data_IF_500566980956
#
_entry.id   IF_500566980956
#
_cell.length_a   1.000
_cell.length_b   1.000
_cell.length_c   1.000
_cell.angle_alpha   90.00
_cell.angle_beta   90.00
_cell.angle_gamma   90.00
#
_symmetry.space_group_name_H-M   'P 1'
#
loop_
_entity.id
_entity.type
_entity.pdbx_description
1 polymer ?
#
# COMPACT_ATOMS: atom_id res chain seq x y z
N UNK A 1 -9.18 -11.61 14.18
CA UNK A 1 -8.86 -9.91 14.29
C UNK A 1 -7.59 -9.98 14.42
N UNK A 2 -7.12 -8.50 14.20
CA UNK A 2 -6.08 -8.21 14.00
C UNK A 2 -5.08 -7.34 15.22
N UNK A 3 -4.01 -7.18 15.01
CA UNK A 3 -3.43 -6.10 15.50
C UNK A 3 -2.37 -5.30 14.93
N UNK A 4 -2.28 -4.22 14.98
CA UNK A 4 -1.06 -3.38 14.77
C UNK A 4 -0.40 -3.79 15.94
N UNK A 5 1.00 -3.90 16.14
CA UNK A 5 1.79 -4.38 16.93
C UNK A 5 3.49 -3.63 16.85
N UNK A 6 3.68 -3.20 17.71
CA UNK A 6 5.07 -2.93 18.42
C UNK A 6 5.72 -3.99 18.02
N UNK A 7 7.37 -4.29 17.36
CA UNK A 7 7.68 -4.83 16.62
C UNK A 7 8.40 -5.97 17.28
N UNK A 8 8.81 -7.21 16.73
CA UNK A 8 9.89 -8.61 17.05
C UNK A 8 10.50 -8.52 16.37
N UNK A 9 11.74 -7.91 17.15
CA UNK A 9 12.84 -7.09 16.73
C UNK A 9 13.87 -8.33 15.53
N UNK A 10 13.70 -9.44 15.14
CA UNK A 10 14.04 -10.50 15.26
C UNK A 10 13.99 -11.06 13.68
N UNK A 11 12.70 -10.46 12.67
CA UNK A 11 12.20 -10.96 11.59
C UNK A 11 12.49 -10.08 10.39
N UNK A 12 12.32 -8.66 10.75
CA UNK A 12 12.12 -7.48 9.64
C UNK A 12 13.11 -6.56 10.11
N UNK A 13 13.32 -6.19 8.47
CA UNK A 13 13.92 -4.96 8.96
C UNK A 13 13.32 -3.77 9.19
N UNK A 14 13.58 -2.87 10.69
CA UNK A 14 13.43 -1.62 10.64
C UNK A 14 13.24 -0.61 9.55
N UNK A 15 12.12 0.30 9.21
CA UNK A 15 12.44 1.33 8.26
C UNK A 15 11.50 2.16 9.15
N UNK A 16 11.71 3.52 8.31
CA UNK A 16 11.11 4.70 8.47
C UNK A 16 10.86 6.24 7.33
N UNK A 17 9.68 7.01 6.88
CA UNK A 17 9.81 7.47 5.93
C UNK A 17 9.91 9.13 6.67
N UNK A 18 10.65 9.84 6.35
CA UNK A 18 10.79 11.15 6.20
C UNK A 18 10.58 11.67 5.41
N UNK A 19 10.64 13.17 5.45
CA UNK A 19 10.15 14.43 4.19
C UNK A 19 11.48 15.27 4.39
N UNK A 20 12.09 15.60 3.37
CA UNK A 20 13.07 16.95 3.47
C UNK A 20 12.45 18.29 3.68
N UNK A 21 12.97 18.46 4.62
CA UNK A 21 12.69 19.61 5.51
C UNK A 21 13.17 20.84 4.47
N UNK A 22 12.49 21.99 4.82
CA UNK A 22 12.75 23.46 3.92
C UNK A 22 14.05 24.22 4.44
N UNK A 23 13.77 24.39 6.14
CA UNK A 23 14.69 25.30 6.83
C UNK A 23 15.88 24.45 7.25
N UNK A 24 15.92 23.03 7.14
CA UNK A 24 17.17 22.25 7.62
C UNK A 24 17.58 20.66 6.79
N UNK A 25 17.51 21.60 5.44
CA UNK A 25 18.09 20.52 4.76
C UNK A 25 19.01 19.57 4.69
N UNK A 26 20.07 19.93 5.68
CA UNK A 26 21.31 19.72 6.48
C UNK A 26 21.30 18.36 7.48
N UNK A 27 19.85 18.25 7.94
CA UNK A 27 19.64 17.50 8.77
C UNK A 27 18.66 16.28 8.52
N UNK A 28 18.45 15.36 8.96
CA UNK A 28 17.13 14.60 9.04
C UNK A 28 16.88 14.14 10.93
N UNK A 29 15.71 14.29 11.02
CA UNK A 29 15.54 13.41 12.55
C UNK A 29 14.90 11.96 12.03
N UNK A 30 15.70 11.27 13.40
CA UNK A 30 15.26 9.78 13.55
C UNK A 30 13.75 9.60 14.58
N UNK A 31 12.53 9.11 14.08
CA UNK A 31 11.94 8.65 14.96
C UNK A 31 12.83 8.09 16.25
N UNK A 32 11.98 8.72 17.25
CA UNK A 32 12.55 8.15 18.95
C UNK A 32 11.92 6.41 19.51
N UNK A 33 10.89 6.01 18.73
CA UNK A 33 10.75 4.63 18.47
C UNK A 33 10.98 4.03 17.34
N UNK A 34 12.10 3.92 16.65
CA UNK A 34 12.59 3.64 15.25
C UNK A 34 13.78 3.93 15.93
N UNK A 35 14.20 4.77 16.65
CA UNK A 35 15.90 4.85 17.64
C UNK A 35 15.79 3.86 18.35
N UNK A 36 14.61 3.73 19.34
CA UNK A 36 14.71 2.71 20.18
C UNK A 36 14.07 1.55 20.20
N UNK A 37 13.68 1.34 19.21
CA UNK A 37 13.20 -0.29 18.20
C UNK A 37 14.91 -0.98 18.07
N UNK A 38 15.67 -0.21 17.40
CA UNK A 38 17.43 -0.66 16.61
C UNK A 38 18.26 -0.54 17.99
N UNK A 39 18.30 0.55 18.59
CA UNK A 39 19.47 0.69 19.93
C UNK A 39 18.84 0.44 21.29
N UNK A 40 17.97 0.28 21.51
CA UNK A 40 17.16 0.86 23.07
C UNK A 40 18.09 1.86 23.37
N UNK A 41 18.31 2.17 24.84
CA UNK A 41 18.55 3.15 25.73
C UNK A 41 19.65 3.62 24.95
N UNK A 42 20.47 3.24 24.38
CA UNK A 42 22.37 3.02 24.01
C UNK A 42 22.16 3.56 22.47
N UNK A 43 21.32 4.17 21.79
CA UNK A 43 21.71 5.39 20.40
C UNK A 43 23.13 5.85 20.30
N UNK A 44 23.42 5.57 19.38
CA UNK A 44 25.06 5.62 18.78
C UNK A 44 25.50 6.93 18.98
N UNK A 45 25.38 8.01 19.43
CA UNK A 45 25.26 9.38 19.18
C UNK A 45 26.81 9.38 18.94
N UNK A 46 27.33 10.49 18.11
CA UNK A 46 28.62 10.66 17.37
C UNK A 46 29.35 9.63 16.82
N UNK A 47 28.39 8.67 16.40
CA UNK A 47 29.07 7.50 15.28
C UNK A 47 28.47 8.24 14.06
N UNK A 48 29.68 7.66 13.30
CA UNK A 48 29.49 7.12 11.85
C UNK A 48 28.67 6.41 11.39
N UNK A 49 27.09 6.22 10.62
CA UNK A 49 26.93 5.08 10.25
C UNK A 49 27.04 5.18 8.54
N UNK A 50 26.88 4.15 8.29
CA UNK A 50 26.90 4.02 6.37
C UNK A 50 25.28 3.69 6.11
N UNK A 51 25.13 4.66 5.00
CA UNK A 51 23.87 4.81 4.33
C UNK A 51 24.01 4.54 2.59
N UNK A 52 23.48 3.36 1.73
CA UNK A 52 23.53 2.72 0.78
C UNK A 52 22.35 3.56 -0.01
N UNK A 53 22.69 4.21 -0.91
CA UNK A 53 21.78 4.49 -2.25
C UNK A 53 22.52 4.11 -3.11
N UNK A 54 21.57 2.84 -3.62
CA UNK A 54 21.62 1.97 -4.53
C UNK A 54 23.37 1.54 -4.31
N UNK A 55 24.26 1.76 -5.12
CA UNK A 55 25.61 1.56 -5.53
C UNK A 55 26.36 2.38 -4.45
N UNK A 56 25.63 3.82 -4.34
CA UNK A 56 26.37 4.54 -3.76
C UNK A 56 26.48 4.41 -1.96
N UNK A 57 27.61 4.47 -1.65
CA UNK A 57 27.89 4.47 0.05
C UNK A 57 27.97 5.84 0.48
N UNK A 58 27.57 6.64 1.74
CA UNK A 58 27.47 7.61 2.13
C UNK A 58 27.60 7.70 3.52
N UNK A 59 28.69 8.33 4.19
CA UNK A 59 28.97 8.21 5.47
C UNK A 59 28.24 9.14 6.31
N UNK A 60 27.25 9.22 7.37
CA UNK A 60 26.27 9.87 8.18
C UNK A 60 27.17 10.28 9.44
N UNK A 61 27.08 10.94 9.66
CA UNK A 61 26.95 10.95 11.33
C UNK A 61 25.90 11.11 11.98
N UNK A 62 25.55 10.04 13.12
CA UNK A 62 24.23 10.80 14.20
C UNK A 62 24.46 11.78 14.88
N UNK A 63 23.89 12.62 15.43
CA UNK A 63 24.17 13.42 16.53
C UNK A 63 22.63 13.45 16.97
N UNK A 64 22.81 14.36 18.08
CA UNK A 64 21.78 14.98 19.42
C UNK A 64 21.35 16.41 18.95
N UNK A 65 19.63 16.41 18.71
CA UNK A 65 18.91 17.88 18.73
C UNK A 65 17.74 17.89 18.97
N UNK A 66 17.55 18.64 20.41
CA UNK A 66 16.24 18.70 21.03
C UNK A 66 16.02 17.43 21.65
N UNK A 67 16.93 16.99 22.25
CA UNK A 67 16.82 15.52 22.68
C UNK A 67 16.29 13.70 21.54
N UNK A 68 16.20 14.51 20.33
CA UNK A 68 16.42 13.49 19.71
C UNK A 68 17.49 12.99 18.83
N UNK A 69 17.41 12.00 18.42
CA UNK A 69 18.41 11.55 17.38
C UNK A 69 18.39 12.35 15.80
N UNK A 70 19.32 12.68 15.58
CA UNK A 70 18.77 12.97 14.17
C UNK A 70 20.29 12.66 13.33
N UNK A 71 20.33 12.11 12.18
CA UNK A 71 21.30 12.52 10.39
C UNK A 71 21.99 13.58 10.89
N UNK A 72 22.81 14.33 10.48
CA UNK A 72 24.17 15.71 10.38
C UNK A 72 24.76 15.56 9.29
N UNK A 73 26.11 15.00 10.01
CA UNK A 73 27.82 15.62 8.74
C UNK A 73 27.01 14.50 7.68
N UNK A 74 27.27 14.68 6.09
CA UNK A 74 27.21 13.76 5.37
C UNK A 74 25.62 14.32 4.91
N UNK A 75 24.72 14.23 5.64
CA UNK A 75 23.65 14.04 4.84
C UNK A 75 23.36 15.10 3.65
N UNK A 76 23.92 16.04 4.27
CA UNK A 76 23.22 17.19 2.90
C UNK A 76 24.15 16.70 1.53
N UNK A 77 24.78 15.77 1.54
CA UNK A 77 25.41 15.43 0.46
C UNK A 77 24.63 14.10 -0.30
N UNK A 78 23.64 13.66 0.33
CA UNK A 78 22.93 12.72 0.26
C UNK A 78 21.53 13.67 -0.38
N UNK A 79 21.58 14.34 0.12
CA UNK A 79 20.10 15.68 -0.71
C UNK A 79 20.77 15.95 -1.69
N UNK A 80 21.95 16.53 -2.01
CA UNK A 80 22.20 17.22 -2.75
C UNK A 80 22.75 16.08 -4.14
N UNK A 81 23.22 15.25 -3.95
CA UNK A 81 23.31 13.99 -4.87
C UNK A 81 22.49 13.76 -5.72
N UNK A 82 21.01 13.43 -4.84
CA UNK A 82 19.85 12.91 -5.37
C UNK A 82 18.79 14.26 -5.79
N UNK A 83 19.31 14.95 -6.10
CA UNK A 83 18.69 16.87 -5.80
C UNK A 83 17.48 16.48 -5.36
N UNK A 84 17.03 16.33 -4.23
CA UNK A 84 16.30 16.63 -3.48
C UNK A 84 15.48 17.60 -3.08
N UNK A 85 14.29 18.26 -3.04
CA UNK A 85 13.41 19.23 -2.94
C UNK A 85 12.68 19.17 -1.51
N UNK A 86 12.52 20.19 -0.83
CA UNK A 86 11.07 20.66 0.15
C UNK A 86 10.16 19.47 -0.15
N UNK A 87 9.72 18.59 1.05
CA UNK A 87 8.84 17.87 0.75
C UNK A 87 8.89 16.41 -0.21
N UNK A 88 10.40 16.26 -0.95
CA UNK A 88 10.79 15.16 -1.43
C UNK A 88 10.65 14.29 -0.12
N UNK A 89 9.91 12.47 -0.49
CA UNK A 89 10.19 12.02 0.41
C UNK A 89 11.02 10.65 0.67
N UNK A 90 11.52 9.89 1.77
CA UNK A 90 12.58 9.69 2.06
C UNK A 90 12.51 8.12 3.08
N UNK A 91 12.09 6.76 2.67
CA UNK A 91 12.35 5.65 3.34
C UNK A 91 13.93 5.30 3.48
N UNK A 92 14.04 5.19 4.72
CA UNK A 92 15.46 4.63 5.72
C UNK A 92 14.79 3.24 6.20
N UNK A 93 15.74 2.58 5.58
CA UNK A 93 15.55 1.18 6.17
C UNK A 93 17.08 0.58 6.66
N UNK A 94 16.80 0.03 7.74
CA UNK A 94 17.84 -0.47 8.87
C UNK A 94 18.50 -2.19 8.44
N UNK A 95 19.51 -1.71 7.52
CA UNK A 95 20.31 -3.15 7.16
C UNK A 95 20.98 -3.98 8.33
N UNK A 96 20.97 -2.88 9.33
CA UNK A 96 22.27 -3.09 10.73
C UNK A 96 22.30 -2.21 11.59
N UNK A 97 22.82 -2.11 12.73
CA UNK A 97 23.07 -1.66 14.07
C UNK A 97 23.54 -0.23 13.67
N UNK A 98 24.68 0.19 12.67
CA UNK A 98 25.21 1.52 12.00
C UNK A 98 25.26 1.31 10.83
N UNK A 99 23.69 0.53 9.77
CA UNK A 99 24.11 0.11 8.11
C UNK A 99 22.60 0.87 7.40
N UNK A 100 22.35 1.24 6.65
CA UNK A 100 21.33 1.89 6.71
C UNK A 100 20.80 1.40 4.99
N UNK A 101 19.51 1.30 4.52
CA UNK A 101 19.82 1.69 2.68
C UNK A 101 18.40 2.92 2.42
N UNK A 102 18.56 3.50 1.91
CA UNK A 102 18.01 4.67 1.36
C UNK A 102 17.03 4.46 -0.17
N UNK A 103 15.60 4.91 0.10
CA UNK A 103 14.92 5.03 -1.13
C UNK A 103 14.52 6.72 -1.07
N UNK A 104 14.82 7.15 -2.17
CA UNK A 104 14.71 8.61 -2.22
C UNK A 104 13.06 8.25 -3.34
N UNK A 105 12.00 9.26 -2.79
CA UNK A 105 10.85 9.29 -3.66
C UNK A 105 10.78 10.51 -3.98
N UNK A 106 10.08 10.92 -5.80
CA UNK A 106 10.16 12.06 -6.45
C UNK A 106 8.74 11.56 -6.93
N UNK A 107 7.74 12.86 -6.98
CA UNK A 107 6.80 12.78 -7.07
C UNK A 107 6.02 11.32 -6.76
N UNK A 108 6.19 11.21 -5.66
CA UNK A 108 6.00 9.81 -4.90
C UNK A 108 6.34 8.49 -5.34
N UNK A 109 7.29 8.55 -6.17
CA UNK A 109 7.87 7.25 -6.75
C UNK A 109 9.30 6.96 -6.81
N UNK A 110 9.71 6.23 -6.38
CA UNK A 110 11.01 5.18 -6.48
C UNK A 110 10.99 3.69 -7.12
N UNK A 111 11.30 3.60 -8.44
CA UNK A 111 12.27 2.82 -8.98
C UNK A 111 10.39 1.54 -9.10
N UNK A 112 10.95 0.52 -8.95
CA UNK A 112 9.31 -0.28 -8.89
C UNK A 112 8.40 0.04 -7.40
N UNK A 113 8.40 1.16 -7.08
CA UNK A 113 7.62 1.50 -5.45
C UNK A 113 7.21 3.21 -5.52
N UNK A 114 5.86 3.04 -5.02
CA UNK A 114 5.36 4.82 -4.96
C UNK A 114 4.72 4.83 -3.24
N UNK A 115 4.85 5.88 -3.07
CA UNK A 115 4.21 6.36 -1.74
C UNK A 115 2.64 6.97 -2.28
N UNK A 116 1.53 6.53 -1.12
CA UNK A 116 0.27 7.03 -0.59
C UNK A 116 -0.36 7.26 0.48
N UNK A 117 -1.16 8.27 0.50
CA UNK A 117 -1.63 8.00 2.46
C UNK A 117 -2.65 7.20 2.17
N UNK A 118 -3.08 6.96 3.02
CA UNK A 118 -4.28 5.74 3.95
C UNK A 118 -5.83 5.81 3.85
N UNK A 119 -6.30 5.72 2.68
CA UNK A 119 -7.66 5.11 2.63
C UNK A 119 -8.45 6.94 2.88
N UNK A 120 -8.31 7.96 2.63
CA UNK A 120 -9.60 9.23 2.99
C UNK A 120 -9.69 9.11 0.64
N UNK A 121 -10.89 8.17 0.44
CA UNK A 121 -11.55 8.60 -0.44
C UNK A 121 -12.85 7.57 0.10
N UNK A 122 -14.02 8.95 0.68
CA UNK A 122 -15.26 8.51 1.22
C UNK A 122 -16.00 7.00 0.01
N UNK A 123 -15.15 7.14 -1.03
CA UNK A 123 -15.47 6.21 -2.20
C UNK A 123 -14.96 4.95 -1.91
N UNK A 124 -14.40 4.79 -1.27
CA UNK A 124 -13.77 3.42 -0.80
C UNK A 124 -12.29 2.80 -1.76
N UNK A 125 -11.40 3.30 -1.98
CA UNK A 125 -10.57 3.31 -3.28
C UNK A 125 -9.29 3.56 -2.87
N UNK A 126 -8.47 3.25 -2.96
CA UNK A 126 -6.87 3.84 -2.51
C UNK A 126 -6.24 3.83 -3.84
N UNK A 127 -5.73 5.49 -4.42
CA UNK A 127 -5.01 5.73 -5.65
C UNK A 127 -3.57 5.80 -5.71
N UNK A 128 -3.40 5.20 -6.49
CA UNK A 128 -1.72 4.97 -7.22
C UNK A 128 -0.99 6.29 -8.19
N UNK A 129 0.10 6.74 -7.12
CA UNK A 129 0.86 8.00 -8.18
C UNK A 129 0.78 7.93 -9.60
N UNK A 130 0.06 9.32 -10.15
CA UNK A 130 -0.12 8.95 -11.91
C UNK A 130 1.21 8.77 -12.11
N UNK A 131 2.52 9.43 -11.84
CA UNK A 131 4.12 8.97 -12.53
C UNK A 131 4.00 7.39 -12.45
N UNK A 132 3.85 6.95 -11.61
CA UNK A 132 4.11 5.47 -11.61
C UNK A 132 3.16 4.23 -12.30
N UNK A 133 1.72 4.95 -12.49
CA UNK A 133 0.82 4.10 -13.02
C UNK A 133 0.86 4.26 -14.84
N UNK A 134 1.22 5.64 -14.75
CA UNK A 134 1.78 5.83 -16.44
C UNK A 134 2.94 5.20 -16.82
N UNK A 135 3.95 4.96 -16.11
CA UNK A 135 5.29 4.31 -16.11
C UNK A 135 4.91 2.74 -16.48
N UNK A 136 3.94 1.75 -15.43
CA UNK A 136 3.91 0.96 -15.27
C UNK A 136 2.40 -0.03 -15.98
N UNK A 137 1.67 1.12 -16.37
CA UNK A 137 0.29 0.68 -16.85
C UNK A 137 0.15 1.28 -18.04
N UNK A 138 0.29 2.43 -18.41
CA UNK A 138 0.24 3.77 -19.17
C UNK A 138 -1.60 3.87 -19.63
N UNK A 139 -1.81 4.64 -21.06
CA UNK A 139 -3.00 4.75 -21.20
C UNK A 139 -3.85 3.29 -21.89
N UNK A 140 -3.16 2.46 -22.38
CA UNK A 140 -3.92 0.97 -22.96
C UNK A 140 -4.19 -0.01 -21.92
N UNK A 141 -4.59 0.27 -20.34
CA UNK A 141 -4.39 -0.67 -19.33
C UNK A 141 -5.98 -0.47 -19.23
N UNK A 142 -6.34 -1.72 -19.52
CA UNK A 142 -8.19 -2.55 -19.15
C UNK A 142 -8.14 -3.08 -17.74
N UNK A 143 -7.32 -2.88 -16.70
CA UNK A 143 -8.10 -2.86 -15.55
C UNK A 143 -7.58 -4.46 -15.34
N UNK A 144 -7.40 -5.05 -14.21
CA UNK A 144 -7.30 -6.48 -14.00
C UNK A 144 -7.33 -6.80 -11.89
N UNK A 145 -7.93 -7.65 -11.55
CA UNK A 145 -7.08 -8.24 -10.67
C UNK A 145 -6.05 -8.46 -10.11
N UNK A 146 -5.39 -7.47 -9.18
CA UNK A 146 -4.02 -7.81 -8.20
C UNK A 146 -3.73 -8.27 -7.07
N UNK A 147 -2.72 -8.99 -6.44
CA UNK A 147 -2.77 -9.38 -5.59
C UNK A 147 -2.24 -7.84 -4.11
N UNK A 148 -2.36 -7.63 -3.66
CA UNK A 148 -1.99 -6.93 -2.74
C UNK A 148 -1.83 -7.76 -1.83
N UNK A 149 0.00 -7.62 -1.20
CA UNK A 149 0.14 -8.03 -0.07
C UNK A 149 0.56 -7.10 1.45
N UNK A 150 0.18 -7.47 2.50
CA UNK A 150 0.51 -6.57 3.58
C UNK A 150 0.74 -8.46 4.58
N UNK A 151 2.42 -8.46 4.44
CA UNK A 151 3.34 -9.12 5.30
C UNK A 151 2.84 -10.67 4.98
N UNK A 152 2.48 -11.43 5.40
CA UNK A 152 2.39 -13.11 4.73
C UNK A 152 0.53 -13.24 4.85
N UNK A 153 -0.15 -12.11 4.45
CA UNK A 153 -1.40 -12.08 3.85
C UNK A 153 -1.27 -10.90 2.55
N UNK A 154 -2.27 -11.98 1.41
CA UNK A 154 -2.94 -10.79 0.56
C UNK A 154 -4.34 -11.09 0.57
N UNK A 155 -4.79 -9.55 -0.32
CA UNK A 155 -6.25 -9.57 -0.36
C UNK A 155 -6.07 -9.63 -2.35
N UNK A 156 -7.25 -9.89 -3.08
CA UNK A 156 -7.40 -9.52 -4.42
C UNK A 156 -8.15 -8.36 -4.73
N UNK A 157 -7.55 -7.51 -5.26
CA UNK A 157 -8.40 -6.11 -5.47
C UNK A 157 -8.35 -5.97 -6.64
N UNK A 158 -9.27 -5.24 -7.30
CA UNK A 158 -9.37 -4.60 -8.76
C UNK A 158 -8.52 -3.62 -8.66
N UNK A 159 -7.42 -3.85 -9.54
CA UNK A 159 -6.78 -2.16 -10.14
C UNK A 159 -7.58 -1.65 -11.44
N UNK A 160 -7.97 -0.36 -11.83
CA UNK A 160 -8.72 0.08 -12.35
C UNK A 160 -8.08 1.42 -12.84
N UNK A 161 -8.32 2.19 -13.86
CA UNK A 161 -7.89 3.27 -14.63
C UNK A 161 -9.19 4.39 -14.40
N UNK A 162 -8.98 5.67 -13.85
CA UNK A 162 -10.05 6.62 -13.73
C UNK A 162 -10.14 7.30 -15.26
N UNK A 163 -11.29 7.47 -15.77
CA UNK A 163 -11.47 8.03 -17.08
C UNK A 163 -11.56 9.15 -16.49
N UNK A 164 -11.64 10.00 -15.95
CA UNK A 164 -11.78 11.33 -15.16
C UNK A 164 -10.51 12.08 -14.53
N UNK A 165 -9.55 11.51 -13.84
CA UNK A 165 -8.14 11.58 -13.83
C UNK A 165 -7.13 11.56 -14.54
N UNK A 166 -7.32 10.08 -15.20
CA UNK A 166 -6.34 9.30 -15.82
C UNK A 166 -5.60 8.47 -15.07
N UNK A 167 -5.88 8.38 -13.84
CA UNK A 167 -5.25 8.03 -12.54
C UNK A 167 -5.00 6.44 -12.27
N UNK A 168 -4.27 5.42 -11.93
CA UNK A 168 -4.40 4.21 -11.42
C UNK A 168 -5.25 4.38 -9.84
N UNK A 169 -6.40 2.91 -9.69
CA UNK A 169 -6.78 3.43 -8.62
C UNK A 169 -6.93 1.29 -7.71
N UNK A 170 -7.13 0.99 -6.71
CA UNK A 170 -7.27 -0.41 -6.43
C UNK A 170 -8.84 0.34 -5.94
N UNK A 171 -10.18 -0.57 -6.19
CA UNK A 171 -11.57 -0.17 -5.27
C UNK A 171 -11.69 -1.38 -5.60
N UNK A 172 -12.34 -2.35 -6.13
CA UNK A 172 -13.13 -3.72 -5.91
C UNK A 172 -12.74 -4.23 -5.19
N UNK A 173 -13.54 -4.83 -3.79
CA UNK A 173 -12.25 -5.57 -2.44
C UNK A 173 -10.95 -4.97 -1.84
N UNK A 174 -11.14 -3.29 -2.28
CA UNK A 174 -9.87 -2.56 -1.85
C UNK A 174 -10.60 -1.60 -0.31
N UNK A 175 -12.24 -1.85 0.05
CA UNK A 175 -12.78 -1.98 1.25
C UNK A 175 -12.89 -2.76 2.30
N UNK A 176 -12.71 -4.39 1.94
CA UNK A 176 -12.27 -5.47 2.85
C UNK A 176 -10.90 -5.26 3.42
N UNK A 177 -9.82 -4.28 2.54
CA UNK A 177 -8.62 -4.58 3.34
C UNK A 177 -8.69 -3.76 4.32
N UNK A 178 -9.82 -2.09 3.89
CA UNK A 178 -9.80 -1.87 5.20
C UNK A 178 -10.31 -2.15 6.53
N UNK A 179 -11.32 -2.96 5.83
CA UNK A 179 -12.26 -3.74 7.53
C UNK A 179 -11.12 -5.04 7.98
N UNK A 180 -10.42 -5.44 7.03
CA UNK A 180 -9.98 -6.30 7.84
C UNK A 180 -8.28 -5.96 7.99
N UNK A 181 -7.69 -4.82 7.99
CA UNK A 181 -6.39 -4.43 8.66
C UNK A 181 -6.71 -2.63 9.09
N UNK A 182 -6.50 -2.64 10.29
CA UNK A 182 -7.08 -1.87 10.95
C UNK A 182 -6.06 -0.38 11.08
N UNK A 183 -6.24 0.50 9.83
CA UNK A 183 -5.49 1.30 10.00
C UNK A 183 -6.33 2.68 9.19
N UNK A 184 -5.60 3.88 10.38
CA UNK A 184 -6.36 4.70 10.43
C UNK A 184 -6.14 5.78 9.08
N UNK A 185 -7.29 6.63 8.70
CA UNK A 185 -7.14 7.59 7.16
C UNK A 185 -5.90 8.57 7.18
N UNK A 186 -5.07 8.50 8.07
CA UNK A 186 -3.56 9.06 7.89
C UNK A 186 -2.41 8.44 8.05
N UNK A 187 -2.65 7.13 8.27
CA UNK A 187 -1.19 6.35 7.82
C UNK A 187 -0.80 6.28 6.21
N UNK A 188 1.05 6.20 6.20
CA UNK A 188 1.48 6.29 4.47
C UNK A 188 1.50 4.83 4.82
N UNK A 189 1.51 4.23 2.79
CA UNK A 189 1.19 3.20 2.62
C UNK A 189 2.55 3.25 1.53
N UNK A 190 3.46 2.27 1.65
CA UNK A 190 4.68 2.17 0.48
C UNK A 190 4.45 0.96 -0.39
N UNK A 191 3.53 0.83 -1.87
CA UNK A 191 3.68 0.10 -2.51
C UNK A 191 4.50 -0.30 -2.86
N UNK A 192 5.48 -1.61 -3.22
CA UNK A 192 6.53 -2.05 -3.61
C UNK A 192 5.84 -3.17 -4.83
N UNK A 193 5.87 -3.46 -6.21
CA UNK A 193 5.39 -3.95 -7.39
C UNK A 193 6.33 -4.95 -7.37
N UNK A 194 6.51 -6.41 -7.17
CA UNK A 194 7.07 -7.28 -7.37
C UNK A 194 6.84 -8.26 -9.04
N UNK A 195 5.34 -7.94 -9.09
CA UNK A 195 5.29 -8.12 -11.15
C UNK A 195 3.89 -7.35 -11.39
N UNK A 196 3.42 -7.91 -12.36
CA UNK A 196 2.88 -7.07 -13.15
C UNK A 196 1.50 -6.11 -12.89
N UNK A 197 0.95 -7.45 -11.84
CA UNK A 197 -0.20 -7.77 -11.13
C UNK A 197 0.06 -8.03 -9.67
N UNK A 198 0.81 -7.59 -8.83
CA UNK A 198 1.37 -8.49 -7.53
C UNK A 198 2.21 -7.09 -7.35
N UNK A 199 1.84 -6.78 -5.69
CA UNK A 199 2.23 -5.58 -4.80
C UNK A 199 2.90 -6.38 -3.42
N UNK A 200 3.78 -6.30 -2.78
CA UNK A 200 3.56 -5.79 -1.37
C UNK A 200 3.27 -4.68 -0.94
N UNK A 201 3.29 -4.36 0.52
CA UNK A 201 2.85 -2.89 0.60
C UNK A 201 3.59 -2.93 2.54
N UNK A 202 4.63 -1.96 2.51
CA UNK A 202 4.94 -1.45 3.76
C UNK A 202 4.03 -0.41 4.28
N UNK A 203 3.35 -0.24 5.67
CA UNK A 203 2.89 0.52 6.59
C UNK A 203 3.25 1.56 7.38
N UNK A 204 3.20 2.83 7.44
CA UNK A 204 4.04 3.51 8.44
C UNK A 204 2.72 4.71 9.02
N UNK A 205 3.64 4.65 10.33
CA UNK A 205 2.40 5.28 11.37
C UNK A 205 2.48 6.67 11.25
N UNK A 206 1.18 7.60 10.64
CA UNK A 206 1.69 8.90 10.76
C UNK A 206 2.54 9.81 11.72
N UNK A 207 2.03 9.89 12.71
CA UNK A 207 2.74 10.60 13.72
C UNK A 207 4.18 10.69 13.98
N UNK A 208 4.38 9.13 13.74
CA UNK A 208 6.39 8.75 13.58
C UNK A 208 7.05 8.82 12.53
N UNK A 209 6.15 8.43 11.21
CA UNK A 209 6.92 8.28 10.02
C UNK A 209 7.69 6.62 10.46
N UNK A 210 7.11 6.15 11.53
CA UNK A 210 7.89 4.16 10.95
C UNK A 210 6.89 3.38 10.77
N UNK A 211 7.56 2.30 9.99
CA UNK A 211 6.85 0.91 9.86
C UNK A 211 6.53 -0.12 10.67
N UNK A 212 5.09 0.05 10.86
CA UNK A 212 4.41 -1.00 11.41
C UNK A 212 4.03 -2.13 11.00
N UNK A 213 4.06 -2.74 11.85
CA UNK A 213 3.68 -4.63 11.32
C UNK A 213 2.31 -4.87 11.34
N UNK A 214 1.43 -5.44 10.76
CA UNK A 214 0.20 -6.19 10.35
C UNK A 214 0.42 -7.58 11.30
N UNK A 215 -0.18 -8.01 11.92
CA UNK A 215 -0.19 -9.05 12.61
C UNK A 215 -1.48 -10.24 13.04
N UNK A 216 -1.36 -11.14 12.73
CA UNK A 216 -3.04 -11.89 12.68
C UNK A 216 -2.79 -12.13 14.54
N UNK A 217 -3.82 -11.67 14.85
CA UNK A 217 -4.10 -11.80 16.02
C UNK A 217 -3.88 -13.76 16.29
N UNK A 218 -3.25 -14.28 16.81
CA UNK A 218 -3.53 -15.69 17.37
C UNK A 218 -4.44 -15.82 18.51
N UNK A 219 -5.65 -15.37 18.55
CA UNK A 219 -6.51 -15.78 19.78
C UNK A 219 -6.92 -17.23 19.32
N UNK A 220 -7.38 -18.12 20.32
CA UNK A 220 -6.57 -19.45 20.32
C UNK A 220 -7.84 -20.25 19.97
N UNK A 221 -8.62 -19.92 18.65
CA UNK A 221 -9.77 -20.17 17.69
C UNK A 221 -9.13 -21.10 16.47
N UNK A 222 -7.76 -21.15 16.17
CA UNK A 222 -6.90 -21.95 14.92
C UNK A 222 -6.71 -23.35 15.56
N UNK A 223 -7.73 -23.70 16.33
CA UNK A 223 -7.70 -25.37 16.27
C UNK A 223 -8.66 -25.93 15.16
N UNK A 224 -7.72 -26.36 14.58
CA UNK A 224 -7.67 -27.86 13.21
C UNK A 224 -8.84 -27.85 13.17
N UNK A 225 -9.71 -27.33 11.80
CA UNK A 225 -10.21 -28.18 11.23
C UNK A 225 -9.82 -28.58 10.11
N UNK A 226 -9.34 -29.61 9.98
CA UNK A 226 -8.99 -30.79 8.78
C UNK A 226 -10.62 -30.92 8.26
N UNK A 227 -10.90 -30.48 6.92
CA UNK A 227 -11.72 -31.13 6.41
C UNK A 227 -12.02 -32.07 5.60
N UNK A 228 -12.28 -32.93 6.63
CA UNK A 228 -12.34 -34.16 6.12
C UNK A 228 -13.40 -34.31 5.57
N UNK A 229 -13.07 -34.36 3.97
CA UNK A 229 -14.11 -34.81 2.98
C UNK A 229 -14.23 -36.40 3.22
N UNK A 230 -16.02 -36.57 3.42
CA UNK A 230 -16.24 -38.09 4.12
C UNK A 230 -15.33 -38.57 2.50
N UNK A 231 -15.40 -39.97 2.61
CA UNK A 231 -14.98 -41.28 1.65
C UNK A 231 -16.56 -41.64 1.68
N UNK A 232 -16.99 -41.22 0.35
CA UNK A 232 -17.98 -41.76 -0.47
C UNK A 232 -17.84 -43.23 -1.04
N UNK A 233 -17.63 -43.93 -0.02
CA UNK A 233 -17.75 -45.77 -0.08
C UNK A 233 -17.87 -46.08 -1.25
N UNK A 234 -17.32 -46.71 -2.13
CA UNK A 234 -17.99 -47.30 -3.54
C UNK A 234 -18.99 -48.67 -3.12
N UNK A 235 -19.94 -48.67 -4.02
CA UNK A 235 -20.60 -50.04 -3.91
C UNK A 235 -21.09 -50.04 -5.63
N UNK A 236 -20.56 -51.47 -5.76
CA UNK A 236 -20.69 -52.10 -7.43
C UNK A 236 -21.92 -52.81 -7.20
N UNK A 237 -23.14 -52.43 -8.02
CA UNK A 237 -24.10 -53.27 -7.92
C UNK A 237 -24.94 -53.42 -9.21
N UNK A 238 -25.03 -54.81 -9.97
CA UNK A 238 -25.31 -54.53 -11.27
C UNK A 238 -26.55 -55.27 -11.95
N UNK A 239 -26.79 -55.22 -12.86
CA UNK A 239 -28.34 -55.71 -13.76
C UNK A 239 -28.90 -54.43 -13.59
N UNK A 240 -29.66 -54.04 -14.87
CA UNK A 240 -29.54 -54.57 -16.32
C UNK A 240 -30.27 -54.11 -17.18
N UNK A 241 -29.88 -54.84 -18.85
CA UNK A 241 -31.01 -54.90 -19.88
C UNK A 241 -31.35 -53.32 -20.48
N UNK A 242 -30.90 -53.11 -21.44
CA UNK A 242 -31.08 -52.54 -22.79
C UNK A 242 -32.87 -52.16 -22.82
N UNK A 243 -32.35 -51.17 -23.55
CA UNK A 243 -33.53 -50.84 -25.25
C UNK A 243 -33.63 -49.52 -25.38
N UNK A 244 -33.66 -49.45 -26.88
CA UNK A 244 -33.75 -48.07 -27.76
C UNK A 244 -35.34 -47.18 -27.13
N UNK A 245 -35.39 -46.45 -27.90
CA UNK A 245 -36.77 -46.18 -28.73
C UNK A 245 -36.35 -43.96 -28.61
N UNK A 246 -36.78 -44.41 -30.09
CA UNK A 246 -36.46 -42.51 -30.84
C UNK A 246 -38.51 -42.03 -30.52
N UNK A 247 -38.03 -40.89 -29.77
CA UNK A 247 -39.17 -40.16 -29.79
C UNK A 247 -39.10 -38.64 -30.22
N UNK A 248 -40.18 -37.91 -30.53
CA UNK A 248 -39.75 -36.70 -31.20
C UNK A 248 -41.64 -35.75 -30.63
N UNK A 249 -41.24 -34.25 -31.28
CA UNK A 249 -42.93 -33.34 -30.89
C UNK A 249 -43.17 -33.03 -29.82
N UNK A 250 -43.04 -31.59 -29.72
CA UNK A 250 -44.17 -30.64 -29.92
C UNK A 250 -45.36 -30.04 -28.77
N UNK A 251 -45.76 -29.63 -28.34
CA UNK A 251 -46.23 -28.11 -28.46
C UNK A 251 -46.56 -27.02 -27.38
N UNK A 252 -45.38 -26.03 -27.53
CA UNK A 252 -46.11 -24.23 -27.53
C UNK A 252 -46.87 -23.64 -26.65
N UNK A 253 -47.22 -22.65 -26.94
CA UNK A 253 -47.91 -21.39 -26.28
C UNK A 253 -47.07 -21.26 -24.69
N UNK A 254 -47.77 -20.19 -24.04
CA UNK A 254 -47.47 -18.43 -24.56
C UNK A 254 -47.78 -18.09 -23.55
N UNK A 255 -47.28 -16.57 -22.99
CA UNK A 255 -47.28 -15.07 -23.19
C UNK A 255 -46.70 -13.92 -23.05
N UNK A 256 -46.61 -13.25 -23.71
CA UNK A 256 -45.78 -11.73 -23.80
C UNK A 256 -46.26 -10.91 -22.53
N UNK A 257 -45.20 -9.70 -21.38
CA UNK A 257 -46.10 -8.87 -20.81
C UNK A 257 -45.29 -7.73 -20.58
N UNK A 258 -44.73 -6.78 -21.36
CA UNK A 258 -44.43 -5.86 -21.05
C UNK A 258 -44.81 -4.83 -20.02
N UNK A 259 -44.24 -3.74 -19.05
CA UNK A 259 -44.79 -2.40 -19.07
C UNK A 259 -43.72 -1.61 -18.55
N UNK A 260 -43.62 -0.57 -19.05
CA UNK A 260 -42.37 0.46 -19.14
C UNK A 260 -42.42 0.99 -17.67
N UNK A 261 -41.22 1.27 -17.25
CA UNK A 261 -40.40 2.62 -17.10
C UNK A 261 -41.35 4.26 -16.53
N UNK A 262 -40.79 4.66 -15.81
CA UNK A 262 -39.76 6.20 -16.37
C UNK A 262 -38.24 5.51 -15.50
N UNK A 263 -37.06 5.79 -16.15
CA UNK A 263 -36.17 6.44 -16.13
C UNK A 263 -36.23 8.11 -16.38
N UNK A 264 -35.62 8.41 -14.88
CA UNK A 264 -35.56 9.98 -14.58
C UNK A 264 -34.11 10.41 -15.44
N UNK A 265 -34.27 11.61 -16.65
CA UNK A 265 -33.39 11.92 -17.66
C UNK A 265 -32.75 13.21 -16.85
N UNK A 266 -31.80 13.52 -15.55
CA UNK A 266 -31.36 14.88 -15.70
C UNK A 266 -30.35 15.48 -17.20
N UNK A 267 -31.02 16.49 -17.52
CA UNK A 267 -30.10 17.07 -18.71
C UNK A 267 -28.73 18.03 -18.27
N UNK A 268 -27.97 18.27 -19.03
CA UNK A 268 -26.83 18.72 -18.92
C UNK A 268 -26.53 20.21 -19.40
N UNK A 269 -27.30 21.18 -18.33
CA UNK A 269 -26.24 22.50 -18.24
C UNK A 269 -25.42 23.25 -18.08
N UNK A 270 -24.26 22.96 -19.28
CA UNK A 270 -22.93 23.60 -18.82
C UNK A 270 -23.03 25.33 -18.99
N UNK A 271 -23.05 25.53 -17.90
CA UNK A 271 -21.93 27.20 -18.39
C UNK A 271 -20.40 27.38 -17.08
N UNK A 272 -19.46 26.92 -17.19
CA UNK A 272 -18.18 28.06 -17.21
C UNK A 272 -17.60 27.82 -15.66
N UNK A 273 -17.05 26.84 -15.06
CA UNK A 273 -15.94 27.13 -15.06
C UNK A 273 -15.45 25.73 -14.85
N UNK A 274 -14.29 25.35 -15.97
CA UNK A 274 -13.28 24.14 -15.70
C UNK A 274 -12.05 24.79 -14.44
N UNK A 275 -12.96 24.17 -13.62
CA UNK A 275 -11.07 24.19 -12.43
C UNK A 275 -10.48 22.95 -12.97
N UNK A 276 -9.60 22.93 -13.60
CA UNK A 276 -8.42 21.72 -13.32
C UNK A 276 -8.49 21.10 -12.19
N UNK A 277 -8.96 20.21 -11.37
CA UNK A 277 -9.05 19.77 -10.50
C UNK A 277 -8.21 18.65 -10.57
N UNK A 278 -6.67 18.90 -10.56
CA UNK A 278 -5.02 17.93 -10.06
C UNK A 278 -5.85 18.06 -8.92
N UNK A 279 -5.66 16.99 -8.52
CA UNK A 279 -5.96 16.28 -6.94
C UNK A 279 -4.34 16.13 -6.45
N UNK A 280 -4.10 17.29 -6.25
CA UNK A 280 -2.78 17.47 -5.30
C UNK A 280 -2.74 15.83 -3.90
N UNK A 281 -2.51 14.92 -4.05
CA UNK A 281 -2.65 13.98 -2.59
C UNK A 281 -2.49 14.79 -1.98
N UNK A 282 -3.40 15.45 -1.05
CA UNK A 282 -2.54 15.91 0.28
C UNK A 282 -2.12 15.04 1.40
N UNK A 283 -0.94 14.97 1.06
CA UNK A 283 0.00 14.28 2.43
C UNK A 283 -0.04 15.63 3.36
N UNK A 284 -0.73 15.66 4.82
CA UNK A 284 -1.24 15.98 5.61
C UNK A 284 -1.19 17.68 5.54
N UNK A 285 -1.59 18.58 5.43
CA UNK A 285 -1.24 19.97 6.49
C UNK A 285 -1.45 19.49 8.13
N UNK A 286 -1.70 18.22 8.56
CA UNK A 286 -1.16 18.02 10.27
C UNK A 286 0.06 17.64 10.36
N UNK A 287 0.32 17.46 9.33
CA UNK A 287 1.95 17.72 9.57
C UNK A 287 2.51 19.25 9.61
N UNK A 288 2.70 20.10 8.61
CA UNK A 288 3.07 21.34 8.27
C UNK A 288 2.75 22.56 9.62
N UNK A 289 1.49 22.13 10.63
CA UNK A 289 1.27 22.90 11.59
C UNK A 289 1.44 22.77 12.72
N UNK A 290 2.80 21.31 12.90
CA UNK A 290 3.45 20.75 14.38
C UNK A 290 4.47 21.56 14.48
N UNK A 291 5.31 22.48 14.47
CA UNK A 291 6.27 23.86 14.38
C UNK A 291 5.82 24.65 15.74
#
# INVERSE_FOLDING_TARGET
MFIVQDMDSRKNALSFIAFIDKEEPFLMEIPNDFAYNLWGDNIPYYKTVDIRDGENLRKVRITKKNDRPVFTDGWIMLVRHNQLKYKDEILIKAVGQLKFEVLCYKDLVCQNSFITAAIESELGMCLMADKFFNEFYGQNFKGGMTKVYFGQRFWNVRLERSSETEAGYFKAGWSKVVEEVPLDTEYFLVFTRLDSMTFDVSVFDPDTGTEVFIIKSTTDADMIVESNLPDEVCQDDREGSKKDVKGKSTTDDDMIHESNLPYEVCQDDRQGNKKDVSIEIVLSESFYNKG
#
